data_IF_510500465201
#
_entry.id   IF_510500465201
#
_cell.length_a   1.000
_cell.length_b   1.000
_cell.length_c   1.000
_cell.angle_alpha   90.00
_cell.angle_beta   90.00
_cell.angle_gamma   90.00
#
_symmetry.space_group_name_H-M   'P 1'
#
loop_
_entity.id
_entity.type
_entity.pdbx_description
1 polymer ?
#
# COMPACT_ATOMS: atom_id res chain seq x y z
N UNK A 1 -9.10 -9.39 -3.49
CA UNK A 1 -8.40 -8.60 -2.65
C UNK A 1 -9.65 -7.32 -3.08
N UNK A 2 -9.86 -6.82 -2.15
CA UNK A 2 -11.05 -5.36 -2.38
C UNK A 2 -10.72 -4.16 -2.24
N UNK A 3 -9.63 -3.45 -3.12
CA UNK A 3 -9.08 -2.27 -2.62
C UNK A 3 -10.04 -1.51 -3.43
N UNK A 4 -10.56 -0.58 -3.13
CA UNK A 4 -10.99 0.36 -3.57
C UNK A 4 -10.27 1.37 -4.57
N UNK A 5 -10.54 2.47 -5.71
CA UNK A 5 -10.26 3.20 -6.48
C UNK A 5 -10.11 4.38 -5.81
N UNK A 6 -8.75 4.83 -5.50
CA UNK A 6 -8.88 6.01 -5.09
C UNK A 6 -8.67 6.87 -5.99
N UNK A 7 -9.70 8.69 -5.61
CA UNK A 7 -9.14 9.40 -6.69
C UNK A 7 -7.83 10.39 -6.61
N UNK A 8 -7.48 11.45 -7.24
CA UNK A 8 -6.76 11.91 -6.93
C UNK A 8 -7.48 13.34 -5.88
N UNK A 9 -6.47 13.71 -4.93
CA UNK A 9 -7.18 14.73 -4.05
C UNK A 9 -6.15 16.35 -3.94
N UNK A 10 -6.58 17.08 -3.78
CA UNK A 10 -6.13 18.46 -3.83
C UNK A 10 -4.78 18.70 -2.96
N UNK A 11 -3.26 18.88 -3.03
CA UNK A 11 -2.44 19.17 -1.91
C UNK A 11 -2.77 20.16 -1.27
N UNK A 12 -3.36 20.07 0.39
CA UNK A 12 -3.30 21.15 1.06
C UNK A 12 -4.33 20.93 2.09
N UNK A 13 -5.45 20.73 2.19
CA UNK A 13 -6.76 20.52 2.83
C UNK A 13 -6.95 19.31 3.14
N UNK A 14 -6.62 18.00 3.23
CA UNK A 14 -6.86 16.44 3.48
C UNK A 14 -5.69 15.95 4.00
N UNK A 15 -5.81 15.27 5.14
CA UNK A 15 -5.25 14.21 5.95
C UNK A 15 -4.38 13.37 5.05
N UNK A 16 -2.97 12.95 4.99
CA UNK A 16 -2.61 12.03 4.32
C UNK A 16 -2.71 11.00 3.60
N UNK A 17 -4.06 10.76 3.23
CA UNK A 17 -4.58 9.17 3.53
C UNK A 17 -4.42 8.46 1.87
N UNK A 18 -3.90 7.93 1.50
CA UNK A 18 -3.65 7.19 0.26
C UNK A 18 -4.64 5.71 0.27
N UNK A 19 -5.22 5.83 -1.15
CA UNK A 19 -5.63 4.84 -1.50
C UNK A 19 -4.93 3.60 -2.50
N UNK A 20 -5.20 2.83 -3.09
CA UNK A 20 -4.86 2.16 -4.17
C UNK A 20 -4.09 2.66 -5.41
N UNK A 21 -4.77 3.36 -5.80
CA UNK A 21 -4.51 4.14 -6.86
C UNK A 21 -3.04 5.49 -6.85
N UNK A 22 -3.12 5.79 -5.41
CA UNK A 22 -2.32 7.05 -4.92
C UNK A 22 -1.12 6.24 -4.29
N UNK A 23 -0.64 5.21 -3.83
CA UNK A 23 0.43 4.65 -3.69
C UNK A 23 1.60 5.26 -4.07
N UNK A 24 1.87 5.77 -3.33
CA UNK A 24 3.70 6.25 -3.13
C UNK A 24 4.94 5.13 -3.06
N UNK A 25 5.93 5.38 -3.44
CA UNK A 25 7.15 4.28 -3.48
C UNK A 25 7.68 4.21 -1.99
N UNK A 26 7.32 5.19 -1.41
CA UNK A 26 7.53 5.24 0.29
C UNK A 26 6.78 3.97 1.25
N UNK A 27 5.12 3.93 0.71
CA UNK A 27 4.28 2.96 1.19
C UNK A 27 4.46 1.29 0.57
N UNK A 28 5.64 0.99 -0.26
CA UNK A 28 5.69 -0.89 -0.64
C UNK A 28 7.29 -0.74 -0.36
N UNK A 29 7.07 -2.14 -0.09
CA UNK A 29 8.77 -2.42 0.58
C UNK A 29 8.74 -3.70 0.22
N UNK A 30 9.70 -4.13 -1.31
CA UNK A 30 9.96 -5.37 -1.68
C UNK A 30 10.84 -6.07 -0.99
N UNK A 31 11.03 -7.27 -0.96
CA UNK A 31 11.06 -8.36 -0.25
C UNK A 31 11.29 -9.61 -1.08
N UNK A 32 13.12 -9.77 -1.27
CA UNK A 32 12.78 -11.60 -2.03
C UNK A 32 12.60 -12.60 -1.68
N UNK A 33 12.46 -12.50 0.20
CA UNK A 33 12.72 -13.61 0.69
C UNK A 33 12.04 -13.15 1.90
N UNK A 34 10.57 -13.63 2.50
CA UNK A 34 10.14 -12.72 3.93
C UNK A 34 9.41 -14.30 4.40
N UNK A 35 9.53 -14.13 5.68
CA UNK A 35 8.92 -15.07 6.70
C UNK A 35 8.51 -16.85 5.68
N UNK A 36 10.09 -17.06 5.01
CA UNK A 36 9.92 -18.35 4.23
C UNK A 36 9.28 -17.96 2.83
N UNK A 37 8.37 -17.08 2.37
CA UNK A 37 7.90 -16.85 1.32
C UNK A 37 9.21 -16.29 -0.13
N UNK A 38 8.39 -16.40 -1.05
CA UNK A 38 9.59 -15.74 -1.64
C UNK A 38 8.25 -14.65 -2.70
N UNK A 39 9.17 -13.56 -2.91
CA UNK A 39 8.69 -12.12 -3.27
C UNK A 39 7.65 -11.56 -2.77
N UNK A 40 7.86 -11.07 -1.57
CA UNK A 40 7.30 -10.47 -0.80
C UNK A 40 6.73 -9.26 -0.95
N UNK A 41 5.55 -8.78 -1.47
CA UNK A 41 5.35 -7.10 -0.87
C UNK A 41 4.69 -6.62 0.10
N UNK A 42 5.27 -5.62 0.64
CA UNK A 42 5.32 -5.47 2.07
C UNK A 42 4.63 -3.97 1.81
N UNK A 43 2.88 -3.52 2.51
CA UNK A 43 2.67 -2.22 2.31
C UNK A 43 2.13 -1.78 3.75
N UNK A 44 2.61 -0.63 3.56
CA UNK A 44 2.41 0.18 4.79
C UNK A 44 1.64 1.26 4.78
N UNK A 45 1.03 2.00 4.76
CA UNK A 45 0.55 3.60 4.82
C UNK A 45 -0.64 3.31 5.22
N UNK A 46 -1.54 4.57 5.76
CA UNK A 46 -2.58 5.38 6.05
C UNK A 46 -3.63 5.09 4.95
N UNK A 47 -4.88 4.95 5.22
CA UNK A 47 -5.66 4.66 4.44
C UNK A 47 -6.93 5.38 5.06
N UNK A 48 -8.06 5.62 4.62
CA UNK A 48 -9.35 6.64 5.03
C UNK A 48 -9.41 6.57 6.58
N UNK A 49 -9.92 7.94 6.82
CA UNK A 49 -9.82 7.80 8.40
C UNK A 49 -8.44 8.02 8.92
N UNK A 50 -7.68 7.92 8.37
CA UNK A 50 -6.30 7.82 8.93
C UNK A 50 -6.03 5.99 9.53
N UNK A 51 -6.44 5.66 9.33
CA UNK A 51 -6.37 3.90 9.53
C UNK A 51 -5.11 3.25 9.03
N UNK A 52 -4.06 3.26 9.51
CA UNK A 52 -2.83 1.88 9.20
C UNK A 52 -3.44 0.76 8.70
N UNK A 53 -3.11 0.77 7.15
CA UNK A 53 -2.96 -0.55 6.40
C UNK A 53 -1.35 -1.26 6.19
N UNK A 54 -1.80 -2.20 7.07
CA UNK A 54 -0.42 -3.06 7.04
C UNK A 54 -0.81 -4.32 6.40
N UNK A 55 -0.03 -5.10 5.56
CA UNK A 55 0.10 -5.97 5.22
C UNK A 55 1.06 -6.26 4.19
N UNK A 56 1.94 -8.14 4.33
CA UNK A 56 2.37 -8.65 3.63
C UNK A 56 2.21 -9.60 2.24
N UNK A 57 2.62 -9.83 1.59
CA UNK A 57 1.61 -10.44 0.03
C UNK A 57 2.15 -10.91 -0.52
N UNK A 58 2.35 -12.25 -0.30
CA UNK A 58 3.29 -12.88 -1.39
C UNK A 58 2.94 -12.72 -2.83
N UNK A 59 3.42 -12.34 -4.21
CA UNK A 59 3.03 -12.05 -5.32
C UNK A 59 4.22 -13.24 -6.34
N UNK A 60 2.91 -13.37 -7.04
CA UNK A 60 3.82 -14.39 -8.98
C UNK A 60 4.98 -13.30 -9.38
N UNK A 61 5.81 -13.80 -9.30
CA UNK A 61 7.18 -13.51 -10.62
C UNK A 61 5.95 -13.78 -11.86
N UNK A 62 5.99 -12.56 -12.81
CA UNK A 62 5.63 -12.43 -14.00
C UNK A 62 7.00 -12.33 -14.91
#
# INVERSE_FOLDING_TARGET
MALRAGNEKEEGETADTVGCCSLRVEHITLHDTLDGQKCVVEFDFLGKDCIRYYNKVPVNKR
#
